data_IF_618487050809
#
_entry.id   IF_618487050809
#
_cell.length_a   1.000
_cell.length_b   1.000
_cell.length_c   1.000
_cell.angle_alpha   90.00
_cell.angle_beta   90.00
_cell.angle_gamma   90.00
#
_symmetry.space_group_name_H-M   'P 1'
#
loop_
_entity.id
_entity.type
_entity.pdbx_description
1 polymer ?
#
# COMPACT_ATOMS: atom_id res chain seq x y z
N UNK A 1 -23.39 15.39 -0.53
CA UNK A 1 -22.39 13.77 -1.14
C UNK A 1 -23.17 12.92 -1.97
N UNK A 2 -22.35 12.71 -3.04
CA UNK A 2 -23.06 12.13 -4.63
C UNK A 2 -23.13 10.31 -3.97
N UNK A 3 -24.23 9.64 -3.96
CA UNK A 3 -23.96 8.44 -3.46
C UNK A 3 -23.69 7.39 -4.36
N UNK A 4 -24.19 7.63 -5.86
CA UNK A 4 -22.98 6.96 -6.87
C UNK A 4 -21.62 6.99 -6.44
N UNK A 5 -21.30 8.57 -6.18
CA UNK A 5 -19.55 8.43 -6.02
C UNK A 5 -19.00 7.55 -5.16
N UNK A 6 -19.71 7.58 -3.91
CA UNK A 6 -19.36 7.31 -2.79
C UNK A 6 -19.40 5.17 -2.87
N UNK A 7 -20.57 5.19 -3.69
CA UNK A 7 -20.62 3.39 -4.32
C UNK A 7 -19.25 3.22 -5.56
N UNK A 8 -18.77 4.26 -6.44
CA UNK A 8 -18.02 3.90 -7.37
C UNK A 8 -16.64 3.81 -6.51
N UNK A 9 -16.45 4.54 -5.35
CA UNK A 9 -14.81 4.57 -5.01
C UNK A 9 -14.87 3.23 -3.29
N UNK A 10 -16.30 3.00 -3.59
CA UNK A 10 -16.38 2.38 -2.26
C UNK A 10 -16.29 2.38 -0.97
N UNK A 11 -16.63 3.65 -0.70
CA UNK A 11 -16.64 4.37 0.53
C UNK A 11 -18.40 4.82 1.21
N UNK A 12 -18.07 5.26 2.63
CA UNK A 12 -19.59 5.86 2.60
C UNK A 12 -19.56 7.57 2.63
N UNK A 13 -20.25 8.39 3.13
CA UNK A 13 -20.23 9.41 3.40
C UNK A 13 -18.94 10.33 4.05
N UNK A 14 -18.79 9.39 5.07
CA UNK A 14 -17.75 9.64 6.29
C UNK A 14 -16.74 8.98 5.54
N UNK A 15 -16.38 8.16 5.15
CA UNK A 15 -15.36 7.24 4.82
C UNK A 15 -14.21 8.53 3.84
N UNK A 16 -12.85 7.75 3.86
CA UNK A 16 -11.72 8.67 3.19
C UNK A 16 -10.96 7.87 2.02
N UNK A 17 -10.72 8.94 1.02
CA UNK A 17 -9.68 8.34 0.20
C UNK A 17 -8.38 8.42 0.24
N UNK A 18 -7.14 8.23 0.18
CA UNK A 18 -5.98 8.69 -0.10
C UNK A 18 -5.50 8.91 -1.34
N UNK A 19 -5.24 9.81 -2.43
CA UNK A 19 -5.09 9.69 -3.60
C UNK A 19 -3.88 10.37 -4.26
N UNK A 20 -2.86 9.99 -4.89
CA UNK A 20 -1.54 10.07 -5.09
C UNK A 20 -1.72 11.31 -6.27
N UNK A 21 -0.79 12.46 -6.48
CA UNK A 21 -0.85 13.03 -7.79
C UNK A 21 -0.95 12.49 -8.91
N UNK A 22 -0.82 11.19 -9.44
CA UNK A 22 -0.86 10.86 -10.61
C UNK A 22 -2.11 10.10 -10.84
N UNK A 23 -3.41 10.68 -9.99
CA UNK A 23 -4.75 10.11 -9.91
C UNK A 23 -4.44 8.65 -9.42
N UNK A 24 -4.12 8.05 -8.72
CA UNK A 24 -4.03 6.63 -8.28
C UNK A 24 -4.70 6.91 -6.87
N UNK A 25 -5.83 6.03 -6.58
CA UNK A 25 -5.78 5.75 -5.20
C UNK A 25 -4.86 4.58 -4.66
N UNK A 26 -4.42 5.19 -3.72
CA UNK A 26 -2.85 4.26 -2.56
C UNK A 26 -3.48 3.27 -1.37
N UNK A 27 -4.67 4.70 -1.02
CA UNK A 27 -5.49 3.93 0.13
C UNK A 27 -7.03 4.39 0.44
N UNK A 28 -7.50 3.51 0.77
CA UNK A 28 -9.53 3.68 0.92
C UNK A 28 -9.69 3.38 2.64
N UNK A 29 -10.55 4.02 2.99
CA UNK A 29 -11.46 4.03 4.73
C UNK A 29 -13.20 3.81 4.15
N UNK A 30 -13.58 2.79 4.15
CA UNK A 30 -14.87 2.89 3.81
C UNK A 30 -15.80 3.63 5.24
N UNK A 31 -15.69 3.75 6.04
CA UNK A 31 -16.11 4.53 6.99
C UNK A 31 -15.12 5.28 7.75
N UNK A 32 -15.60 6.69 8.68
CA UNK A 32 -14.34 7.28 9.30
C UNK A 32 -13.86 6.37 10.53
N UNK A 33 -12.75 6.36 10.80
CA UNK A 33 -12.03 5.80 11.71
C UNK A 33 -12.14 6.60 13.14
N UNK A 34 -12.14 6.17 14.39
CA UNK A 34 -12.31 6.44 15.64
C UNK A 34 -11.21 7.63 15.75
N UNK A 35 -10.17 7.41 15.33
CA UNK A 35 -8.83 8.36 15.32
C UNK A 35 -8.32 8.69 13.90
N UNK A 36 -8.53 9.14 13.15
CA UNK A 36 -8.40 9.99 11.79
C UNK A 36 -7.01 10.01 11.64
N UNK A 37 -6.08 10.67 12.59
CA UNK A 37 -4.74 11.08 12.51
C UNK A 37 -3.46 9.85 12.62
N UNK A 38 -3.96 8.92 13.39
CA UNK A 38 -3.21 7.66 13.56
C UNK A 38 -3.74 7.13 12.10
N UNK A 39 -4.73 6.99 11.85
CA UNK A 39 -5.31 5.97 10.80
C UNK A 39 -4.45 6.68 9.64
N UNK A 40 -4.12 7.76 9.44
CA UNK A 40 -3.64 8.51 8.42
C UNK A 40 -1.83 8.34 8.25
N UNK A 41 -1.59 8.69 9.61
CA UNK A 41 -0.03 8.50 10.52
C UNK A 41 0.76 7.33 9.34
N UNK A 42 -0.12 6.36 9.68
CA UNK A 42 0.21 5.01 9.18
C UNK A 42 0.22 4.67 8.01
N UNK A 43 -0.60 5.13 7.50
CA UNK A 43 -1.09 4.87 5.90
C UNK A 43 0.05 5.63 5.59
N UNK A 44 0.70 6.72 5.85
CA UNK A 44 1.45 7.76 5.06
C UNK A 44 3.04 7.35 5.26
N UNK A 45 2.91 6.51 6.53
CA UNK A 45 4.35 5.79 6.53
C UNK A 45 4.62 4.46 5.73
N UNK A 46 3.54 3.69 5.78
CA UNK A 46 3.51 2.34 4.79
C UNK A 46 3.85 3.08 3.34
N UNK A 47 3.37 4.21 2.72
CA UNK A 47 3.26 4.41 1.55
C UNK A 47 4.78 4.70 0.73
N UNK A 48 5.44 5.34 2.10
CA UNK A 48 6.88 6.29 1.67
C UNK A 48 7.83 5.08 2.32
N UNK A 49 7.49 4.21 3.21
CA UNK A 49 8.48 3.34 3.80
C UNK A 49 8.95 2.44 2.30
N UNK A 50 8.13 2.18 1.72
CA UNK A 50 8.19 1.17 0.18
C UNK A 50 9.59 1.56 -0.79
N UNK A 51 10.14 2.88 -0.20
CA UNK A 51 10.81 3.50 -1.25
C UNK A 51 12.08 3.51 -0.55
N UNK A 52 12.71 3.12 0.59
CA UNK A 52 13.58 1.68 0.23
C UNK A 52 13.84 0.48 0.17
N UNK A 53 14.29 0.02 -0.91
CA UNK A 53 14.47 -1.08 -1.63
C UNK A 53 15.61 -2.04 -0.59
N UNK A 54 15.26 -2.80 0.38
CA UNK A 54 16.07 -3.75 0.98
C UNK A 54 16.40 -4.46 0.28
N UNK A 55 17.68 -4.30 -0.97
CA UNK A 55 18.47 -5.28 -1.51
C UNK A 55 18.99 -6.10 -0.40
N UNK A 56 18.52 -7.38 -0.77
CA UNK A 56 19.56 -8.16 0.46
C UNK A 56 21.13 -7.94 -0.33
N UNK A 57 21.99 -8.04 0.65
CA UNK A 57 23.25 -7.03 0.63
C UNK A 57 23.63 -8.47 0.34
N UNK A 58 23.10 -9.58 0.60
CA UNK A 58 23.80 -10.75 0.12
C UNK A 58 22.94 -11.73 -1.33
N UNK A 59 23.00 -10.69 -2.59
CA UNK A 59 22.34 -11.44 -3.84
C UNK A 59 22.99 -12.44 -4.19
N UNK A 60 22.54 -13.37 -3.32
CA UNK A 60 23.25 -15.06 -3.84
C UNK A 60 21.67 -16.01 -4.61
N UNK A 61 21.49 -15.52 -5.77
CA UNK A 61 20.97 -16.80 -6.22
C UNK A 61 21.80 -18.19 -6.06
N UNK A 62 20.71 -18.98 -5.36
CA UNK A 62 21.53 -20.03 -4.92
C UNK A 62 20.51 -21.15 -5.99
N UNK A 63 21.54 -20.96 -7.35
CA UNK A 63 21.38 -22.05 -8.19
C UNK A 63 22.06 -23.23 -7.84
N UNK A 64 21.15 -24.34 -7.20
CA UNK A 64 21.60 -25.65 -7.15
C UNK A 64 21.80 -26.11 -8.21
N UNK A 65 22.43 -25.93 -9.39
CA UNK A 65 22.43 -26.92 -10.60
C UNK A 65 24.32 -27.26 -10.69
N UNK A 66 24.17 -28.72 -10.77
CA UNK A 66 25.38 -29.55 -10.77
C UNK A 66 26.42 -29.71 -9.74
N UNK A 67 27.70 -30.77 -9.29
CA UNK A 67 27.87 -31.54 -10.31
C UNK A 67 27.23 -32.99 -9.83
N UNK A 68 26.95 -33.99 -10.18
CA UNK A 68 27.31 -35.51 -10.69
C UNK A 68 28.67 -35.46 -11.10
N UNK A 69 29.45 -36.27 -10.41
CA UNK A 69 30.84 -36.92 -11.04
C UNK A 69 31.33 -37.19 -10.07
N UNK A 70 32.30 -38.20 -9.70
CA UNK A 70 32.84 -39.72 -10.52
C UNK A 70 32.87 -40.41 -9.39
#
# INVERSE_FOLDING_TARGET
MNRRWCATVGATPSGALLVRPNQVIAWREPTAPDDATAAFEHVWARIFACRGGERDPAGRLQNSRSARQV
#
